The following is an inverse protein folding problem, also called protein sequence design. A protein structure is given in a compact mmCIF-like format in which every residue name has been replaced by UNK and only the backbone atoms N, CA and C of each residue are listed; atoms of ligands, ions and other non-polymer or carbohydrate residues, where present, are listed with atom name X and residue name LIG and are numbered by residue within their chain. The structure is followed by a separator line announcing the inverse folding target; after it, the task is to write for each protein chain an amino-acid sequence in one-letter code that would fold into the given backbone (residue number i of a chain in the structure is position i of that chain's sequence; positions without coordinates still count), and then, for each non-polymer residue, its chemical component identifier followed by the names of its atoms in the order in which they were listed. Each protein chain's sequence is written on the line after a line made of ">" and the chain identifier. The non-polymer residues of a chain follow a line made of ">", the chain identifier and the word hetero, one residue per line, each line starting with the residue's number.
data_IF_252385783916
#
_entry.id   IF_252385783916
#
_cell.length_a   1.000
_cell.length_b   1.000
_cell.length_c   1.000
_cell.angle_alpha   90.00
_cell.angle_beta   90.00
_cell.angle_gamma   90.00
#
_symmetry.space_group_name_H-M   'P 1'
#
loop_
_entity.id
_entity.type
_entity.pdbx_description
1 polymer ?
#
# COMPACT_ATOMS: atom_id res chain seq x y z
N UNK A 1 -18.36 68.79 -17.22
CA UNK A 1 -17.56 68.02 -17.90
C UNK A 1 -17.66 66.93 -16.74
N UNK A 2 -18.43 65.89 -17.37
CA UNK A 2 -18.13 64.74 -16.65
C UNK A 2 -17.55 63.87 -16.88
N UNK A 3 -16.67 63.05 -15.90
CA UNK A 3 -15.80 61.75 -16.26
C UNK A 3 -15.97 60.47 -16.65
N UNK A 4 -15.34 59.73 -17.50
CA UNK A 4 -16.05 58.46 -17.32
C UNK A 4 -15.70 57.42 -16.41
N UNK A 5 -16.95 56.70 -15.53
CA UNK A 5 -16.80 55.48 -14.66
C UNK A 5 -16.51 54.65 -15.28
N UNK A 6 -15.25 54.17 -14.85
CA UNK A 6 -14.25 52.84 -15.02
C UNK A 6 -15.39 51.67 -14.54
N UNK A 7 -16.37 51.18 -15.16
CA UNK A 7 -17.28 49.95 -14.89
C UNK A 7 -15.58 48.69 -14.41
N UNK A 8 -15.59 48.47 -13.67
CA UNK A 8 -14.29 47.15 -13.56
C UNK A 8 -15.50 46.32 -13.41
N UNK A 9 -16.05 45.40 -14.74
CA UNK A 9 -16.15 44.23 -14.51
C UNK A 9 -15.40 43.08 -13.73
N UNK A 10 -16.00 43.16 -13.00
CA UNK A 10 -15.29 41.99 -11.86
C UNK A 10 -16.07 40.88 -12.76
N UNK A 11 -15.21 40.01 -13.06
CA UNK A 11 -15.45 38.96 -14.13
C UNK A 11 -15.67 37.99 -12.65
N UNK A 12 -17.06 37.67 -12.46
CA UNK A 12 -17.41 36.35 -12.11
C UNK A 12 -16.99 34.68 -12.38
N UNK A 13 -15.79 34.84 -11.91
CA UNK A 13 -15.22 33.40 -12.24
C UNK A 13 -16.73 32.55 -11.51
N UNK A 14 -17.32 32.01 -12.70
CA UNK A 14 -17.81 30.89 -12.47
C UNK A 14 -17.52 30.12 -11.59
N UNK A 15 -17.99 29.82 -10.12
CA UNK A 15 -17.80 28.44 -9.68
C UNK A 15 -17.58 27.50 -10.36
N UNK A 16 -16.26 26.71 -10.36
CA UNK A 16 -16.73 25.58 -11.23
C UNK A 16 -17.14 24.54 -10.23
N UNK A 17 -18.02 23.81 -10.78
CA UNK A 17 -18.85 22.81 -10.21
C UNK A 17 -17.78 21.15 -10.55
N UNK A 18 -17.47 21.51 -9.09
CA UNK A 18 -16.48 20.07 -9.32
C UNK A 18 -18.04 19.08 -8.40
N UNK A 19 -18.28 18.00 -8.75
CA UNK A 19 -18.73 16.96 -8.35
C UNK A 19 -18.72 15.57 -7.68
N UNK A 20 -18.56 14.98 -6.75
CA UNK A 20 -18.16 13.74 -6.11
C UNK A 20 -18.87 12.71 -6.32
N UNK A 21 -18.92 11.48 -7.02
CA UNK A 21 -19.49 10.28 -6.79
C UNK A 21 -18.50 9.54 -6.45
N UNK A 22 -19.11 8.45 -6.44
CA UNK A 22 -18.56 6.92 -6.15
C UNK A 22 -18.22 6.20 -7.11
N UNK A 23 -16.85 6.32 -7.50
CA UNK A 23 -16.77 5.67 -9.17
C UNK A 23 -17.08 4.14 -9.17
N UNK A 24 -17.68 3.60 -10.04
CA UNK A 24 -18.07 2.40 -11.08
C UNK A 24 -16.72 2.32 -12.06
N UNK A 25 -17.42 0.67 -13.10
CA UNK A 25 -16.57 0.26 -14.01
C UNK A 25 -16.35 1.34 -14.92
N UNK A 26 -17.54 2.02 -15.22
CA UNK A 26 -17.35 3.51 -16.41
C UNK A 26 -16.24 4.23 -16.04
N UNK A 27 -15.63 4.58 -15.07
CA UNK A 27 -14.43 5.25 -14.17
C UNK A 27 -13.51 4.75 -14.49
N UNK A 28 -13.66 2.91 -14.98
CA UNK A 28 -12.14 3.05 -14.96
C UNK A 28 -10.76 3.61 -15.98
N UNK A 29 -11.14 3.54 -16.91
CA UNK A 29 -10.25 3.90 -18.44
C UNK A 29 -9.66 5.52 -17.49
N UNK A 30 -10.53 6.75 -17.02
CA UNK A 30 -10.33 8.11 -16.42
C UNK A 30 -9.20 7.95 -15.50
N UNK A 31 -9.63 6.78 -14.49
CA UNK A 31 -9.21 6.64 -13.09
C UNK A 31 -7.66 6.29 -13.66
N UNK A 32 -7.12 5.09 -14.33
CA UNK A 32 -6.15 4.82 -14.81
C UNK A 32 -5.17 5.96 -15.41
N UNK A 33 -6.35 6.61 -16.23
CA UNK A 33 -5.27 7.91 -17.27
C UNK A 33 -5.02 8.69 -16.03
N UNK A 34 -5.61 9.15 -14.80
CA UNK A 34 -5.03 10.07 -14.10
C UNK A 34 -3.84 9.97 -13.23
N UNK A 35 -3.95 8.34 -12.75
CA UNK A 35 -3.05 7.70 -12.22
C UNK A 35 -1.98 7.86 -12.89
N UNK A 36 -1.58 7.88 -13.98
CA UNK A 36 -0.29 7.56 -15.27
C UNK A 36 0.25 9.23 -15.07
N UNK A 37 -1.00 9.70 -15.36
CA UNK A 37 -0.77 11.42 -15.46
C UNK A 37 0.18 11.78 -14.14
N UNK A 38 -0.10 11.74 -13.29
CA UNK A 38 0.20 12.17 -11.69
C UNK A 38 0.83 11.09 -10.98
N UNK A 39 2.40 11.30 -11.70
CA UNK A 39 3.65 9.86 -10.86
C UNK A 39 3.27 10.19 -9.70
N UNK A 40 3.99 9.84 -8.52
CA UNK A 40 5.03 9.84 -7.16
C UNK A 40 6.12 10.87 -7.46
N UNK A 41 6.29 12.23 -7.57
CA UNK A 41 7.74 12.74 -7.22
C UNK A 41 8.76 12.03 -6.25
N UNK A 42 9.84 11.33 -6.85
CA UNK A 42 10.93 11.35 -5.98
C UNK A 42 12.17 11.03 -6.12
N UNK A 43 13.60 10.80 -5.63
CA UNK A 43 14.92 10.43 -6.71
C UNK A 43 14.59 9.10 -7.98
N UNK A 44 13.12 8.42 -7.84
CA UNK A 44 13.18 7.85 -8.95
C UNK A 44 11.33 8.27 -8.80
N UNK A 45 10.57 8.74 -9.66
CA UNK A 45 9.26 9.18 -10.17
C UNK A 45 8.96 7.78 -10.48
N UNK A 46 7.55 7.54 -9.72
CA UNK A 46 6.93 6.07 -10.06
C UNK A 46 5.20 6.84 -10.30
N UNK A 47 4.76 6.15 -11.05
CA UNK A 47 3.51 5.60 -11.02
C UNK A 47 2.96 4.41 -10.34
N UNK A 48 1.42 4.19 -9.34
CA UNK A 48 1.26 2.87 -9.26
C UNK A 48 -0.43 3.06 -10.02
N UNK A 49 0.17 1.98 -11.22
CA UNK A 49 -0.96 1.67 -11.58
C UNK A 49 -1.82 0.55 -11.37
N UNK A 50 -2.92 0.28 -12.09
CA UNK A 50 -3.78 -0.41 -12.00
C UNK A 50 -4.36 -1.12 -13.36
N UNK A 51 -3.45 -1.82 -14.15
CA UNK A 51 -3.60 -1.82 -15.55
C UNK A 51 -3.98 -4.03 -15.25
N UNK A 52 -5.30 -4.50 -15.89
CA UNK A 52 -5.98 -3.52 -17.53
C UNK A 52 -7.20 -3.13 -16.71
N UNK A 53 -7.24 -3.47 -15.40
CA UNK A 53 -8.80 -2.83 -14.93
C UNK A 53 -8.68 -2.34 -13.71
N UNK A 54 -8.84 -0.98 -12.97
CA UNK A 54 -8.71 -0.44 -11.78
C UNK A 54 -9.58 -1.01 -10.84
N UNK A 55 -10.97 -1.69 -11.18
CA UNK A 55 -11.17 -2.87 -9.68
C UNK A 55 -10.87 -4.20 -9.91
N UNK A 56 -10.12 -4.13 -10.72
CA UNK A 56 -9.53 -6.15 -10.62
C UNK A 56 -9.71 -6.20 -9.13
N UNK A 57 -9.38 -5.91 -8.35
CA UNK A 57 -9.01 -6.52 -7.38
C UNK A 57 -10.07 -6.40 -6.23
N UNK A 58 -11.44 -5.70 -6.64
CA UNK A 58 -12.51 -5.56 -5.66
C UNK A 58 -12.92 -6.76 -6.01
N UNK A 59 -14.16 -6.66 -4.68
CA UNK A 59 -15.33 -7.87 -4.52
C UNK A 59 -14.43 -9.03 -3.28
N UNK A 60 -13.22 -8.65 -2.57
CA UNK A 60 -13.18 -9.31 -2.36
C UNK A 60 -13.59 -9.92 -0.63
N UNK A 61 -14.41 -11.07 -0.47
CA UNK A 61 -15.22 -11.22 0.68
C UNK A 61 -14.35 -10.82 2.20
N UNK A 62 -15.41 -10.23 3.00
CA UNK A 62 -14.68 -9.19 4.36
C UNK A 62 -14.62 -7.80 4.14
N UNK A 63 -14.31 -7.58 3.08
CA UNK A 63 -13.40 -6.47 2.32
C UNK A 63 -14.89 -5.57 1.61
N UNK A 64 -14.86 -4.22 2.18
CA UNK A 64 -15.26 -3.21 1.56
C UNK A 64 -14.50 -2.33 0.74
N UNK A 65 -14.14 -2.04 -0.23
CA UNK A 65 -13.87 -0.86 -1.57
C UNK A 65 -14.89 0.06 -1.72
N UNK A 66 -14.57 1.44 -1.42
CA UNK A 66 -14.86 2.61 -1.73
C UNK A 66 -14.20 3.25 -2.41
N UNK A 67 -13.92 3.59 -3.68
CA UNK A 67 -13.51 4.40 -4.65
C UNK A 67 -14.64 6.12 -4.82
N UNK A 68 -13.85 6.96 -4.58
CA UNK A 68 -14.17 8.36 -4.71
C UNK A 68 -13.38 9.46 -5.85
N UNK A 69 -14.26 10.12 -6.30
CA UNK A 69 -14.29 10.59 -8.36
C UNK A 69 -14.50 11.92 -7.55
N UNK A 70 -13.56 13.00 -7.91
CA UNK A 70 -14.05 14.40 -8.05
C UNK A 70 -14.02 14.66 -9.63
N UNK A 71 -15.12 15.51 -10.16
CA UNK A 71 -15.33 15.82 -11.49
C UNK A 71 -15.13 17.25 -11.59
N UNK A 72 -14.55 18.13 -12.61
CA UNK A 72 -14.56 19.25 -12.86
C UNK A 72 -14.87 19.61 -14.46
N UNK A 73 -16.22 20.08 -14.62
CA UNK A 73 -16.59 20.24 -16.04
C UNK A 73 -16.75 18.84 -16.80
N UNK A 74 -17.29 17.61 -16.09
CA UNK A 74 -17.04 16.36 -16.77
C UNK A 74 -15.68 15.81 -16.90
N UNK A 75 -14.38 16.14 -16.31
CA UNK A 75 -13.52 15.62 -16.69
C UNK A 75 -12.99 14.94 -14.85
N UNK A 76 -12.58 14.03 -14.93
CA UNK A 76 -11.94 13.25 -13.53
C UNK A 76 -10.75 14.04 -13.12
N UNK A 77 -11.08 14.85 -11.85
CA UNK A 77 -9.60 15.65 -11.84
C UNK A 77 -9.17 15.04 -10.18
N UNK A 78 -9.94 14.58 -9.43
CA UNK A 78 -9.24 13.84 -8.18
C UNK A 78 -9.89 12.23 -7.99
N UNK A 79 -9.01 11.67 -7.56
CA UNK A 79 -9.55 9.90 -7.38
C UNK A 79 -8.79 9.65 -5.69
N UNK A 80 -9.49 9.09 -4.81
CA UNK A 80 -8.89 8.68 -3.52
C UNK A 80 -10.46 7.44 -3.08
N UNK A 81 -9.62 6.48 -2.30
CA UNK A 81 -10.25 5.20 -1.74
C UNK A 81 -10.15 4.74 -0.47
N UNK A 82 -11.13 3.92 0.14
CA UNK A 82 -10.68 3.35 1.30
C UNK A 82 -11.28 1.83 0.99
N UNK A 83 -10.30 1.21 1.97
CA UNK A 83 -10.71 -0.11 1.62
C UNK A 83 -10.59 -0.44 3.58
N UNK A 84 -12.20 -1.03 3.89
CA UNK A 84 -12.09 -1.50 4.65
C UNK A 84 -12.36 -2.74 5.16
N UNK A 85 -11.64 -3.32 5.99
CA UNK A 85 -11.12 -4.85 6.55
C UNK A 85 -10.96 -5.38 7.86
N UNK A 86 -11.50 -6.62 8.26
CA UNK A 86 -10.93 -6.84 9.33
C UNK A 86 -9.03 -7.34 9.68
N UNK A 87 -8.85 -6.03 10.57
CA UNK A 87 -7.80 -5.73 11.56
C UNK A 87 -7.64 -6.27 12.71
N UNK A 88 -6.36 -6.35 13.44
CA UNK A 88 -6.22 -6.62 14.83
C UNK A 88 -5.67 -4.74 15.16
N UNK A 89 -6.25 -4.68 16.27
CA UNK A 89 -6.51 -3.31 16.82
C UNK A 89 -6.53 -3.79 18.39
N UNK A 90 -5.59 -3.58 19.29
CA UNK A 90 -5.24 -4.08 20.26
C UNK A 90 -5.26 -5.47 20.93
N UNK A 91 -5.29 -6.01 19.83
CA UNK A 91 -5.40 -7.82 20.28
C UNK A 91 -6.92 -8.43 19.93
N UNK A 92 -7.84 -7.53 19.13
CA UNK A 92 -9.37 -7.61 18.63
C UNK A 92 -9.55 -7.27 17.59
N UNK A 93 -9.81 -8.50 16.53
CA UNK A 93 -10.33 -7.81 15.62
C UNK A 93 -11.27 -6.95 14.92
N UNK A 94 -11.27 -5.62 14.18
CA UNK A 94 -12.28 -4.11 14.32
C UNK A 94 -12.52 -3.84 12.44
N UNK A 95 -13.03 -3.16 12.34
CA UNK A 95 -13.55 -3.07 11.36
C UNK A 95 -12.55 -1.60 10.98
N UNK A 96 -11.31 -1.91 10.19
CA UNK A 96 -10.63 -0.96 10.27
C UNK A 96 -10.42 -0.65 8.66
N UNK A 97 -10.44 0.95 7.90
CA UNK A 97 -10.65 1.83 6.81
C UNK A 97 -9.13 2.08 6.63
N UNK A 98 -8.62 1.59 5.68
CA UNK A 98 -7.20 2.11 4.94
C UNK A 98 -7.49 3.18 3.99
N UNK A 99 -7.30 4.57 4.72
CA UNK A 99 -7.31 5.37 3.19
C UNK A 99 -5.89 5.61 2.05
N UNK A 100 -6.58 5.44 0.58
CA UNK A 100 -5.11 5.43 0.12
C UNK A 100 -5.67 5.72 -1.38
N UNK A 101 -4.80 5.56 -2.28
CA UNK A 101 -4.76 5.90 -3.49
C UNK A 101 -5.50 7.64 -4.19
N UNK A 102 -4.92 8.67 -3.05
CA UNK A 102 -5.08 9.80 -3.17
C UNK A 102 -4.35 10.60 -4.15
N UNK A 103 -4.88 10.92 -5.53
CA UNK A 103 -4.71 11.60 -6.57
C UNK A 103 -5.12 12.84 -6.79
N UNK A 104 -4.57 13.54 -6.95
CA UNK A 104 -4.82 15.24 -7.56
C UNK A 104 -4.43 15.73 -8.83
N UNK A 105 -5.16 15.55 -9.88
CA UNK A 105 -4.83 16.40 -10.91
C UNK A 105 -3.77 17.50 -10.82
N UNK A 106 -2.30 17.43 -11.25
CA UNK A 106 -0.90 18.50 -10.84
C UNK A 106 -1.27 19.23 -11.55
N UNK A 107 -2.10 19.72 -12.64
CA UNK A 107 -2.60 20.75 -13.00
C UNK A 107 -3.21 21.77 -12.24
N UNK A 108 -3.94 21.41 -11.54
CA UNK A 108 -4.75 21.59 -10.86
C UNK A 108 -4.22 22.79 -9.55
N UNK A 109 -2.90 23.01 -9.31
CA UNK A 109 -2.17 23.75 -8.75
C UNK A 109 -2.66 23.62 -6.99
N UNK A 110 -2.93 22.84 -6.25
CA UNK A 110 -3.15 23.04 -5.04
C UNK A 110 -4.73 23.16 -4.75
N UNK A 111 -5.39 22.51 -5.31
CA UNK A 111 -7.18 22.87 -5.22
C UNK A 111 -7.33 22.35 -4.16
N UNK A 112 -6.83 22.47 -2.54
CA UNK A 112 -7.18 21.62 -1.53
C UNK A 112 -8.78 22.21 -1.17
N UNK A 113 -9.77 22.96 -1.72
CA UNK A 113 -11.19 22.77 -1.42
C UNK A 113 -11.99 21.55 -2.10
N UNK A 114 -10.80 21.04 -3.34
CA UNK A 114 -11.58 19.62 -3.78
C UNK A 114 -11.30 18.69 -2.59
N UNK A 115 -9.97 18.38 -1.89
CA UNK A 115 -9.54 17.66 -1.06
C UNK A 115 -10.59 17.61 -0.17
N UNK A 116 -10.67 18.98 0.79
CA UNK A 116 -11.68 19.13 1.73
C UNK A 116 -13.01 18.59 1.60
N UNK A 117 -13.73 19.40 0.21
CA UNK A 117 -15.08 18.39 -0.01
C UNK A 117 -14.97 16.92 -0.51
N UNK A 118 -14.18 16.29 -0.73
CA UNK A 118 -13.80 14.52 -1.21
C UNK A 118 -14.05 14.48 0.26
N UNK A 119 -13.25 15.20 1.31
CA UNK A 119 -13.24 13.87 3.07
C UNK A 119 -14.87 14.05 3.56
N UNK A 120 -15.64 15.29 3.13
CA UNK A 120 -16.90 15.56 3.55
C UNK A 120 -17.68 14.97 2.81
N UNK A 121 -17.28 14.37 1.30
CA UNK A 121 -18.30 13.77 1.09
C UNK A 121 -18.13 12.04 1.07
N UNK A 122 -16.47 11.73 1.52
CA UNK A 122 -16.27 10.57 2.51
C UNK A 122 -17.13 10.11 3.51
N UNK A 123 -17.11 11.09 4.36
CA UNK A 123 -17.39 10.96 5.81
C UNK A 123 -19.14 11.20 5.65
N UNK A 124 -19.51 11.75 4.59
CA UNK A 124 -21.25 11.31 4.38
C UNK A 124 -21.78 9.79 4.01
N UNK A 125 -20.34 9.20 2.81
CA UNK A 125 -20.95 7.82 2.78
C UNK A 125 -20.60 6.65 4.05
N UNK A 126 -19.71 7.07 5.15
CA UNK A 126 -19.53 6.56 5.94
C UNK A 126 -20.28 6.33 6.93
N UNK A 127 -21.52 7.38 7.54
CA UNK A 127 -22.35 7.16 8.29
C UNK A 127 -23.48 6.08 8.46
N UNK A 128 -23.59 5.23 7.07
CA UNK A 128 -24.26 4.13 7.00
C UNK A 128 -24.26 3.22 7.52
N UNK A 129 -22.76 2.37 7.60
CA UNK A 129 -21.71 1.46 8.25
C UNK A 129 -19.88 1.94 7.91
N UNK A 130 -19.48 2.87 9.80
CA UNK A 130 -18.33 3.66 9.47
C UNK A 130 -17.66 2.12 9.47
N UNK A 131 -16.05 2.30 9.23
CA UNK A 131 -15.47 1.28 10.55
C UNK A 131 -14.85 1.60 11.84
N UNK A 132 -14.53 1.03 12.63
CA UNK A 132 -13.93 1.73 13.91
C UNK A 132 -13.02 2.34 13.99
N UNK A 133 -11.64 2.75 12.95
CA UNK A 133 -10.30 2.61 12.61
C UNK A 133 -10.68 3.17 11.44
N UNK A 134 -9.90 4.59 10.87
CA UNK A 134 -8.98 4.82 9.87
C UNK A 134 -8.03 4.97 10.04
N UNK A 135 -6.86 4.67 8.99
CA UNK A 135 -5.54 4.80 8.95
C UNK A 135 -5.28 5.11 7.69
N UNK A 136 -3.77 5.88 7.43
CA UNK A 136 -3.29 5.93 6.46
C UNK A 136 -1.59 6.09 6.56
N UNK A 137 -1.09 5.55 5.08
CA UNK A 137 0.40 5.55 5.15
C UNK A 137 0.50 6.77 3.94
N UNK A 138 1.57 7.58 4.39
CA UNK A 138 2.16 8.88 3.83
C UNK A 138 3.57 8.52 3.15
N UNK A 139 3.89 8.96 2.36
CA UNK A 139 5.36 8.83 2.14
C UNK A 139 6.05 10.03 3.01
N UNK A 140 7.46 9.55 3.78
CA UNK A 140 8.11 10.32 4.57
C UNK A 140 8.55 11.29 3.98
N UNK A 141 8.91 11.53 2.35
CA UNK A 141 9.36 12.34 1.52
C UNK A 141 8.40 13.12 1.03
N UNK A 142 6.97 13.04 0.92
CA UNK A 142 5.75 14.12 0.70
C UNK A 142 5.88 14.77 1.86
N UNK A 143 6.53 15.85 2.04
CA UNK A 143 6.51 17.22 2.93
C UNK A 143 4.80 17.71 2.41
N UNK A 144 4.88 18.08 1.34
CA UNK A 144 3.31 19.10 0.91
C UNK A 144 2.38 18.41 1.30
N UNK A 145 2.40 16.74 1.01
CA UNK A 145 0.96 16.49 1.87
C UNK A 145 0.49 16.24 3.16
N UNK A 146 1.94 15.59 3.75
CA UNK A 146 1.92 16.11 5.17
C UNK A 146 1.72 17.48 5.54
N UNK A 147 2.53 18.24 5.14
CA UNK A 147 2.24 19.72 6.07
C UNK A 147 0.56 20.11 5.65
N UNK A 148 -0.17 19.79 4.70
CA UNK A 148 -1.24 19.93 4.48
C UNK A 148 -2.84 19.55 5.72
N UNK A 149 -2.38 17.61 5.71
CA UNK A 149 -3.16 17.10 6.29
C UNK A 149 -2.88 17.10 7.83
N UNK A 150 -1.63 17.23 7.86
CA UNK A 150 -1.33 17.75 9.90
C UNK A 150 -2.07 18.80 10.42
N UNK A 151 -2.44 19.90 9.26
CA UNK A 151 -3.20 20.96 9.96
C UNK A 151 -4.10 21.13 10.57
N UNK A 152 -4.84 20.36 10.77
CA UNK A 152 -6.24 19.85 11.39
C UNK A 152 -7.01 21.25 10.33
N UNK A 153 -7.43 21.42 9.47
CA UNK A 153 -8.49 22.39 8.85
C UNK A 153 -9.52 22.22 9.08
N UNK A 154 -10.69 22.92 9.62
CA UNK A 154 -12.02 23.02 9.19
C UNK A 154 -12.30 22.37 8.54
N UNK A 155 -13.32 21.12 8.50
CA UNK A 155 -14.14 20.04 7.75
C UNK A 155 -13.50 19.32 7.39
N UNK A 156 -12.00 18.96 7.77
CA UNK A 156 -10.81 17.89 7.15
C UNK A 156 -10.85 16.64 8.83
N UNK A 157 -10.71 15.68 8.47
CA UNK A 157 -10.28 14.60 9.59
C UNK A 157 -8.76 14.74 10.43
N UNK A 158 -9.05 14.64 11.42
CA UNK A 158 -7.78 15.04 12.41
C UNK A 158 -6.81 14.01 11.75
N UNK A 159 -5.11 13.56 11.57
CA UNK A 159 -4.46 13.10 11.21
C UNK A 159 -3.64 13.09 12.43
N UNK A 160 -3.32 11.64 13.49
CA UNK A 160 -2.55 11.55 14.62
C UNK A 160 -1.48 10.74 13.83
N UNK A 161 -0.46 10.85 13.98
CA UNK A 161 1.05 10.68 13.84
C UNK A 161 1.39 9.17 15.01
N UNK A 162 1.13 8.19 14.27
CA UNK A 162 1.51 6.60 15.01
C UNK A 162 2.37 6.37 14.87
N UNK A 163 3.46 6.07 13.82
CA UNK A 163 4.81 5.74 14.13
C UNK A 163 5.39 5.61 12.73
N UNK A 164 6.44 5.53 12.48
CA UNK A 164 7.21 5.01 11.21
C UNK A 164 7.20 3.86 10.32
N UNK A 165 7.07 3.71 9.26
CA UNK A 165 6.47 2.05 8.58
C UNK A 165 7.88 2.28 7.55
N UNK A 166 8.95 0.80 7.22
CA UNK A 166 9.73 0.86 6.22
C UNK A 166 9.32 0.00 5.58
N UNK A 167 9.01 -0.04 3.77
CA UNK A 167 9.03 -1.15 3.12
C UNK A 167 10.57 -1.15 3.04
N UNK A 168 11.03 -2.70 2.76
CA UNK A 168 12.03 -3.27 2.37
C UNK A 168 12.05 -3.54 0.83
N UNK A 169 12.70 -3.76 -0.01
CA UNK A 169 12.61 -4.10 -1.32
C UNK A 169 14.21 -4.85 -1.37
N UNK A 170 13.81 -5.88 -1.07
CA UNK A 170 14.97 -7.13 -1.13
C UNK A 170 15.22 -7.11 -2.60
N UNK A 171 16.66 -7.26 -3.28
CA UNK A 171 16.98 -7.93 -4.37
C UNK A 171 16.72 -9.29 -4.50
N UNK A 172 16.30 -9.85 -5.33
CA UNK A 172 16.23 -11.20 -5.00
C UNK A 172 17.58 -12.17 -6.18
N UNK A 173 18.66 -12.09 -5.62
CA UNK A 173 19.78 -12.29 -5.90
C UNK A 173 19.61 -14.36 -7.12
N UNK A 174 19.84 -14.42 -8.27
CA UNK A 174 20.06 -15.73 -8.64
C UNK A 174 20.91 -16.61 -7.43
N UNK A 175 20.32 -16.94 -6.15
CA UNK A 175 21.50 -17.67 -5.47
C UNK A 175 21.50 -19.13 -5.74
N UNK A 176 22.03 -20.00 -6.51
CA UNK A 176 22.63 -21.53 -6.55
C UNK A 176 21.63 -21.85 -5.52
N UNK A 177 20.96 -23.27 -5.64
CA UNK A 177 20.60 -24.03 -5.11
C UNK A 177 20.66 -24.39 -3.83
N UNK A 178 19.67 -23.15 -3.50
CA UNK A 178 19.20 -23.84 -1.85
C UNK A 178 17.49 -24.77 -2.63
N UNK A 179 17.92 -25.97 -1.75
CA UNK A 179 16.58 -26.66 -1.69
C UNK A 179 15.62 -26.20 -1.10
N UNK A 180 14.39 -25.84 -1.49
CA UNK A 180 13.29 -26.05 -0.31
C UNK A 180 13.57 -26.77 0.99
N UNK A 181 13.54 -26.26 2.01
CA UNK A 181 13.80 -27.00 3.05
C UNK A 181 11.96 -27.05 3.67
N UNK A 182 11.41 -26.65 2.90
CA UNK A 182 10.16 -26.54 3.59
C UNK A 182 9.11 -27.60 3.17
N UNK A 183 8.46 -28.52 4.03
CA UNK A 183 7.53 -30.20 3.52
C UNK A 183 6.98 -29.36 2.74
N UNK A 184 6.24 -30.55 2.44
CA UNK A 184 4.84 -31.10 1.69
C UNK A 184 3.93 -30.56 2.64
N UNK A 185 2.77 -30.09 1.75
CA UNK A 185 1.58 -29.67 2.39
C UNK A 185 0.40 -30.54 1.72
N UNK A 186 0.27 -31.20 2.85
CA UNK A 186 -1.15 -32.54 2.91
C UNK A 186 -2.32 -30.90 2.59
N UNK A 187 -2.71 -31.14 1.59
CA UNK A 187 -4.06 -29.92 0.98
C UNK A 187 -5.15 -29.61 1.88
N UNK A 188 -5.21 -30.97 3.07
CA UNK A 188 -6.58 -31.02 3.47
C UNK A 188 -6.81 -29.86 4.77
N UNK A 189 -6.11 -29.58 5.08
CA UNK A 189 -5.92 -28.90 6.39
C UNK A 189 -5.43 -27.43 6.51
N UNK A 190 -4.22 -27.41 5.60
CA UNK A 190 -3.34 -26.15 4.56
C UNK A 190 -4.57 -24.55 4.63
N UNK A 191 -5.13 -24.73 4.13
CA UNK A 191 -6.55 -23.58 4.47
C UNK A 191 -6.50 -22.92 5.83
N UNK A 192 -7.05 -23.73 6.74
CA UNK A 192 -7.69 -23.51 8.21
C UNK A 192 -6.52 -23.17 8.86
N UNK A 193 -4.81 -23.61 8.43
CA UNK A 193 -3.64 -23.32 9.37
C UNK A 193 -3.41 -22.07 8.60
N UNK A 194 -3.44 -21.60 7.46
CA UNK A 194 -2.84 -20.18 6.86
C UNK A 194 -3.57 -18.97 7.71
N UNK A 195 -4.98 -19.65 7.92
CA UNK A 195 -5.87 -18.55 8.51
C UNK A 195 -5.37 -18.46 9.66
N UNK A 196 -5.72 -19.31 11.02
CA UNK A 196 -5.51 -19.65 12.32
C UNK A 196 -4.00 -19.44 12.70
N UNK A 197 -3.10 -20.01 12.27
CA UNK A 197 -1.36 -19.61 12.70
C UNK A 197 -1.12 -17.96 12.29
N UNK A 198 -1.40 -17.24 11.49
CA UNK A 198 -1.32 -15.85 11.06
C UNK A 198 -2.27 -15.32 12.16
N UNK A 199 -3.69 -15.40 12.27
CA UNK A 199 -4.12 -14.40 12.91
C UNK A 199 -3.95 -14.69 14.80
N UNK A 200 -3.81 -15.80 14.82
CA UNK A 200 -2.63 -16.22 16.47
C UNK A 200 -1.63 -15.44 16.65
N UNK A 201 -0.92 -14.83 15.40
CA UNK A 201 0.45 -14.37 15.61
C UNK A 201 -0.12 -12.99 15.54
N UNK A 202 -0.67 -12.85 14.41
CA UNK A 202 -1.06 -11.10 14.26
C UNK A 202 -2.13 -10.58 15.11
N UNK A 203 -2.51 -11.30 16.30
CA UNK A 203 -3.31 -10.34 17.42
C UNK A 203 -2.12 -9.76 18.31
N UNK A 204 -0.58 -9.59 18.22
CA UNK A 204 0.29 -9.45 18.85
C UNK A 204 0.49 -7.82 18.28
N UNK A 205 -0.11 -7.51 17.30
CA UNK A 205 0.70 -6.49 16.12
C UNK A 205 -0.78 -5.49 15.98
N UNK A 206 -0.37 -4.13 15.80
CA UNK A 206 -1.86 -3.31 15.60
C UNK A 206 -1.34 -3.31 14.20
N UNK A 207 -2.97 -3.23 13.57
CA UNK A 207 -3.24 -2.91 12.16
C UNK A 207 -2.24 -4.28 11.24
N UNK A 208 -2.39 -5.66 12.32
CA UNK A 208 -2.15 -6.55 11.25
C UNK A 208 -3.60 -6.97 10.54
N UNK A 209 -3.40 -7.86 9.49
CA UNK A 209 -4.84 -8.44 9.14
C UNK A 209 -5.26 -9.43 9.69
N UNK A 210 -6.30 -9.48 9.75
CA UNK A 210 -7.17 -10.93 10.57
C UNK A 210 -7.91 -11.49 9.18
N UNK A 211 -7.10 -12.90 8.88
CA UNK A 211 -7.68 -13.62 7.36
C UNK A 211 -8.36 -13.79 7.92
N UNK A 212 -9.48 -14.87 6.59
CA UNK A 212 -10.57 -15.36 6.46
C UNK A 212 -9.99 -16.83 5.27
N UNK A 213 -10.77 -17.65 5.99
CA UNK A 213 -11.15 -18.63 4.51
C UNK A 213 -11.36 -18.03 3.18
N UNK A 214 -12.92 -16.87 3.31
CA UNK A 214 -13.15 -16.64 2.10
C UNK A 214 -12.31 -15.77 1.76
N UNK A 215 -11.68 -14.95 2.11
CA UNK A 215 -10.26 -14.13 1.52
C UNK A 215 -9.34 -14.84 0.99
N UNK A 216 -9.02 -15.85 1.66
CA UNK A 216 -7.65 -16.29 1.10
C UNK A 216 -7.83 -16.97 -0.46
N UNK A 217 -9.37 -17.69 -0.18
CA UNK A 217 -9.51 -18.21 -1.59
C UNK A 217 -10.20 -17.30 -2.62
N UNK A 218 -10.44 -16.28 -2.62
CA UNK A 218 -10.54 -14.87 -3.37
C UNK A 218 -9.33 -14.56 -3.78
N UNK A 219 -8.24 -14.43 -3.28
CA UNK A 219 -6.75 -14.23 -3.00
C UNK A 219 -6.09 -15.41 -4.24
N UNK A 220 -6.62 -16.35 -4.52
CA UNK A 220 -6.66 -17.18 -5.15
C UNK A 220 -7.09 -16.50 -7.07
N UNK A 221 -7.80 -16.08 -6.73
CA UNK A 221 -8.21 -15.36 -8.18
C UNK A 221 -7.13 -14.23 -8.40
N UNK A 222 -6.94 -13.38 -7.28
CA UNK A 222 -5.59 -12.61 -7.49
C UNK A 222 -4.21 -13.49 -7.59
N UNK A 223 -3.83 -14.27 -7.56
CA UNK A 223 -2.60 -14.97 -8.05
C UNK A 223 -1.78 -15.27 -6.95
N UNK A 224 -2.57 -15.39 -5.43
CA UNK A 224 -2.19 -16.00 -4.65
C UNK A 224 -2.64 -17.53 -4.55
N UNK A 225 -1.94 -18.40 -4.37
CA UNK A 225 -1.80 -19.83 -4.68
C UNK A 225 -1.43 -20.51 -3.43
N UNK A 226 -1.57 -21.44 -3.24
CA UNK A 226 -0.87 -22.65 -1.54
C UNK A 226 0.17 -22.86 -2.47
N UNK A 227 1.09 -23.10 -3.50
CA UNK A 227 2.46 -23.10 -3.86
C UNK A 227 3.33 -22.18 -3.81
N UNK A 228 2.24 -20.48 -3.37
CA UNK A 228 3.20 -19.72 -2.97
C UNK A 228 3.71 -19.29 -1.54
N UNK A 229 3.52 -20.69 -1.11
CA UNK A 229 3.41 -20.25 0.28
C UNK A 229 4.59 -21.32 0.79
N UNK A 230 5.07 -20.63 1.98
CA UNK A 230 6.75 -21.18 2.70
C UNK A 230 6.04 -21.03 3.73
N UNK A 231 5.82 -22.63 4.45
CA UNK A 231 5.66 -22.78 5.56
C UNK A 231 6.77 -23.35 6.68
N UNK A 232 7.12 -23.51 7.24
CA UNK A 232 8.30 -24.19 9.20
C UNK A 232 7.70 -24.34 9.66
N UNK A 233 7.09 -25.79 10.06
CA UNK A 233 6.73 -26.90 11.22
C UNK A 233 7.89 -27.02 12.28
N UNK A 234 7.64 -26.84 13.15
CA UNK A 234 7.99 -27.52 14.74
C UNK A 234 6.89 -28.40 15.39
N UNK A 235 7.09 -29.42 16.01
CA UNK A 235 6.67 -30.41 16.87
C UNK A 235 4.88 -30.44 16.25
N UNK A 236 4.62 -30.47 15.19
CA UNK A 236 3.25 -30.26 14.33
C UNK A 236 2.59 -28.67 14.19
N UNK A 237 2.84 -27.68 14.91
CA UNK A 237 2.48 -26.63 14.61
C UNK A 237 3.69 -25.74 13.41
N UNK A 238 2.96 -24.54 13.03
CA UNK A 238 3.31 -23.32 11.96
C UNK A 238 4.36 -22.86 13.23
N UNK A 239 5.09 -22.60 12.86
CA UNK A 239 6.16 -21.35 13.70
C UNK A 239 6.93 -20.63 13.05
N UNK A 240 6.77 -20.58 11.50
CA UNK A 240 7.27 -19.42 10.49
C UNK A 240 6.20 -19.74 9.11
N UNK A 241 5.48 -19.06 8.47
CA UNK A 241 5.26 -18.54 7.34
C UNK A 241 5.40 -17.46 6.91
N UNK A 242 5.36 -17.39 5.46
CA UNK A 242 5.11 -16.39 4.34
C UNK A 242 4.99 -16.67 2.81
N UNK A 243 4.27 -15.91 2.13
CA UNK A 243 3.58 -16.21 0.78
C UNK A 243 4.56 -14.79 -0.13
N UNK A 244 4.55 -15.40 -1.17
CA UNK A 244 5.00 -14.58 -2.17
C UNK A 244 4.12 -14.45 -3.29
N UNK A 245 3.53 -13.46 -3.38
CA UNK A 245 2.20 -12.70 -3.88
C UNK A 245 2.45 -11.53 -4.93
N UNK A 246 2.88 -11.93 -6.24
CA UNK A 246 3.19 -11.66 -7.34
C UNK A 246 1.62 -10.97 -7.51
N UNK A 247 1.65 -9.42 -7.39
CA UNK A 247 0.37 -8.41 -8.10
C UNK A 247 0.05 -7.74 -9.02
N UNK A 248 1.48 -8.03 -10.03
CA UNK A 248 1.58 -7.43 -10.93
C UNK A 248 0.53 -7.09 -12.41
N UNK A 249 -0.09 -8.43 -12.35
CA UNK A 249 -1.28 -8.92 -12.78
C UNK A 249 -2.63 -8.15 -12.92
N UNK A 250 -2.43 -6.85 -11.62
CA UNK A 250 -3.64 -6.12 -11.32
C UNK A 250 -2.89 -4.66 -10.62
N UNK A 251 -1.59 -4.95 -9.94
CA UNK A 251 -1.17 -3.58 -8.98
C UNK A 251 0.49 -3.38 -9.30
N UNK A 252 0.63 -2.34 -10.51
CA UNK A 252 1.94 -2.32 -11.28
C UNK A 252 2.55 -1.26 -10.62
N UNK A 253 3.76 -1.25 -10.53
CA UNK A 253 4.57 0.19 -10.07
C UNK A 253 5.55 0.38 -11.33
N UNK A 254 5.45 1.37 -12.08
CA UNK A 254 5.74 1.97 -13.48
C UNK A 254 7.36 3.09 -13.09
N UNK A 255 8.37 2.94 -13.68
CA UNK A 255 9.18 3.68 -13.16
C UNK A 255 8.94 4.56 -14.10
N UNK A 256 8.82 6.43 -14.03
CA UNK A 256 8.57 7.27 -14.66
C UNK A 256 9.21 8.30 -14.71
N UNK A 257 10.47 8.58 -14.14
CA UNK A 257 11.67 9.07 -14.38
C UNK A 257 12.44 8.91 -13.34
N UNK A 258 13.86 8.80 -13.21
CA UNK A 258 14.95 9.34 -12.52
C UNK A 258 15.20 10.73 -12.24
N UNK A 259 15.84 11.09 -11.25
CA UNK A 259 17.23 12.25 -10.94
C UNK A 259 18.02 12.37 -11.98
N UNK A 260 18.09 13.66 -12.32
CA UNK A 260 19.21 14.06 -13.20
C UNK A 260 20.31 13.33 -12.89
N UNK A 261 21.54 13.46 -11.94
CA UNK A 261 22.21 12.34 -11.72
C UNK A 261 22.00 10.99 -11.59
N UNK A 262 21.08 10.71 -11.31
CA UNK A 262 20.92 8.88 -11.16
C UNK A 262 20.15 8.23 -12.50
N UNK A 263 19.67 8.96 -13.00
CA UNK A 263 19.52 9.25 -14.65
C UNK A 263 20.83 8.70 -15.61
N UNK A 264 21.42 9.75 -15.14
CA UNK A 264 23.13 9.89 -15.62
C UNK A 264 24.05 8.23 -15.22
N UNK A 265 24.25 8.59 -14.03
CA UNK A 265 24.61 6.72 -13.34
C UNK A 265 24.24 5.64 -13.86
N UNK A 266 22.93 5.66 -14.15
CA UNK A 266 22.27 4.51 -14.83
C UNK A 266 22.64 3.57 -15.25
N UNK A 267 23.47 3.79 -16.59
CA UNK A 267 24.17 2.67 -17.27
C UNK A 267 25.37 1.99 -16.59
N UNK A 268 26.04 2.59 -16.08
CA UNK A 268 27.03 2.06 -15.14
C UNK A 268 26.85 1.64 -14.01
N UNK A 269 25.37 1.82 -13.51
CA UNK A 269 24.97 0.80 -12.56
C UNK A 269 24.39 -0.18 -12.88
N UNK A 270 24.15 -0.29 -14.14
CA UNK A 270 23.50 -1.37 -14.71
C UNK A 270 24.21 -2.50 -15.24
N UNK A 271 25.59 -1.78 -15.67
CA UNK A 271 26.42 -2.51 -16.08
C UNK A 271 27.71 -3.08 -14.86
N UNK A 272 27.77 -2.46 -13.78
CA UNK A 272 28.22 -3.43 -12.60
C UNK A 272 27.41 -4.26 -11.68
N UNK A 273 25.76 -4.14 -11.96
CA UNK A 273 24.91 -5.15 -11.46
C UNK A 273 24.52 -6.22 -12.43
N UNK A 274 25.13 -6.22 -13.85
CA UNK A 274 25.27 -7.27 -14.77
C UNK A 274 26.47 -8.52 -13.90
N UNK A 275 27.82 -7.45 -13.38
CA UNK A 275 28.52 -8.36 -13.43
C UNK A 275 28.51 -9.18 -11.50
N UNK A 276 27.80 -7.81 -10.82
CA UNK A 276 27.88 -8.36 -9.70
C UNK A 276 26.43 -9.25 -9.26
N UNK A 277 25.36 -9.79 -10.65
CA UNK A 277 24.32 -10.34 -10.16
C UNK A 277 23.33 -9.61 -9.28
N UNK A 278 23.60 -8.81 -9.30
CA UNK A 278 22.93 -7.26 -8.76
C UNK A 278 21.45 -7.00 -9.41
N UNK A 279 20.53 -6.21 -8.91
CA UNK A 279 19.25 -6.04 -9.36
C UNK A 279 19.73 -4.50 -10.68
N UNK A 280 18.87 -4.48 -11.92
CA UNK A 280 18.88 -3.28 -13.14
C UNK A 280 18.07 -2.54 -12.10
N UNK A 281 18.51 -1.24 -12.43
CA UNK A 281 17.69 0.12 -12.45
C UNK A 281 16.71 -0.37 -13.71
N UNK A 282 15.11 -0.36 -13.71
CA UNK A 282 14.68 -0.45 -15.02
C UNK A 282 14.58 0.66 -16.01
N UNK A 283 14.07 0.81 -17.40
CA UNK A 283 14.05 1.24 -18.25
C UNK A 283 12.65 2.26 -17.89
N UNK A 284 12.86 3.80 -18.10
CA UNK A 284 11.62 4.37 -18.13
C UNK A 284 10.92 3.94 -18.48
N UNK A 285 9.50 4.07 -18.41
CA UNK A 285 8.27 3.34 -18.91
C UNK A 285 8.11 1.81 -18.83
N UNK A 286 9.15 1.48 -18.06
CA UNK A 286 9.11 -0.15 -17.58
C UNK A 286 7.95 -0.36 -16.08
N UNK A 287 8.00 -1.49 -16.09
CA UNK A 287 7.41 -2.20 -14.49
C UNK A 287 8.40 -2.36 -13.88
N UNK A 288 8.17 -2.33 -12.27
CA UNK A 288 9.26 -2.63 -11.70
C UNK A 288 8.80 -4.58 -11.00
N UNK A 289 10.11 -5.13 -11.51
CA UNK A 289 9.48 -6.57 -11.38
C UNK A 289 9.43 -6.79 -10.24
N UNK A 290 8.81 -6.48 -8.84
CA UNK A 290 8.80 -7.19 -7.37
C UNK A 290 7.08 -7.71 -7.72
N UNK A 291 7.32 -8.26 -6.01
CA UNK A 291 6.30 -8.85 -5.78
C UNK A 291 6.45 -8.93 -4.07
N UNK A 292 5.34 -8.85 -3.65
CA UNK A 292 4.87 -8.75 -1.89
C UNK A 292 5.14 -10.28 -1.07
N UNK A 293 5.80 -9.83 0.24
CA UNK A 293 6.11 -10.69 0.87
C UNK A 293 4.38 -10.69 1.51
N UNK A 294 3.71 -11.95 2.11
CA UNK A 294 2.02 -11.88 2.60
C UNK A 294 1.98 -13.02 3.39
N UNK A 295 1.01 -12.71 4.50
CA UNK A 295 1.05 -13.80 5.53
C UNK A 295 2.12 -13.91 6.18
N UNK A 296 3.00 -13.60 5.99
CA UNK A 296 4.22 -13.02 7.22
C UNK A 296 3.88 -13.93 8.60
N UNK A 297 4.00 -14.78 9.06
CA UNK A 297 4.09 -15.26 11.21
C UNK A 297 5.33 -16.04 11.16
N UNK A 298 5.94 -15.15 12.13
CA UNK A 298 7.13 -15.49 12.47
C UNK A 298 7.33 -14.48 13.77
N UNK A 299 7.75 -15.20 14.84
CA UNK A 299 8.04 -14.71 16.50
C UNK A 299 9.23 -13.47 16.32
N UNK A 300 8.93 -12.23 17.24
CA UNK A 300 9.64 -11.18 17.05
C UNK A 300 11.65 -12.07 17.27
N UNK A 301 11.24 -12.80 18.34
CA UNK A 301 12.65 -12.98 18.71
C UNK A 301 13.74 -14.43 17.56
N UNK A 302 12.84 -14.71 16.76
CA UNK A 302 12.87 -16.23 16.15
C UNK A 302 14.00 -14.84 14.72
N UNK A 303 15.62 -14.76 15.06
CA UNK A 303 15.32 -13.60 13.82
C UNK A 303 16.14 -14.30 12.58
N UNK A 304 16.72 -15.30 12.69
CA UNK A 304 17.67 -16.40 12.11
C UNK A 304 16.53 -17.52 10.47
N UNK A 305 15.11 -17.72 11.98
CA UNK A 305 14.44 -18.17 10.82
C UNK A 305 13.67 -17.14 9.67
N UNK A 306 13.55 -15.94 10.18
CA UNK A 306 12.88 -14.76 9.37
C UNK A 306 14.03 -14.97 8.40
N UNK A 307 15.21 -14.44 8.41
CA UNK A 307 16.43 -14.48 7.26
C UNK A 307 16.44 -15.48 6.09
N UNK A 308 15.84 -16.82 6.97
CA UNK A 308 15.91 -18.27 5.98
C UNK A 308 14.60 -18.42 5.13
N UNK A 309 13.54 -17.76 5.92
CA UNK A 309 12.41 -17.47 5.17
C UNK A 309 12.54 -17.02 4.39
N UNK A 310 12.80 -15.56 4.45
CA UNK A 310 12.72 -14.45 3.65
C UNK A 310 14.10 -15.13 2.25
N UNK A 311 14.60 -15.64 2.81
CA UNK A 311 16.00 -15.93 1.72
C UNK A 311 15.18 -17.09 0.60
N UNK A 312 14.57 -18.33 1.02
CA UNK A 312 13.65 -19.17 0.13
C UNK A 312 12.43 -18.02 -0.55
N UNK A 313 12.33 -17.24 -0.23
CA UNK A 313 10.78 -16.39 -0.57
C UNK A 313 12.01 -15.63 -2.30
N UNK A 314 13.30 -15.09 -1.51
CA UNK A 314 13.95 -14.68 -2.58
C UNK A 314 14.42 -15.59 -3.66
N UNK A 315 14.31 -16.76 -3.07
CA UNK A 315 14.89 -17.79 -4.32
C UNK A 315 13.58 -18.30 -5.15
N UNK A 316 12.37 -18.29 -4.73
CA UNK A 316 11.02 -18.85 -5.28
C UNK A 316 11.11 -17.37 -6.25
N UNK A 317 10.60 -16.19 -5.55
CA UNK A 317 10.86 -14.62 -6.95
C UNK A 317 11.63 -14.91 -7.57
N UNK A 318 12.54 -15.18 -7.31
CA UNK A 318 13.94 -15.01 -8.63
C UNK A 318 13.48 -16.30 -9.51
N UNK A 319 13.25 -17.44 -9.54
CA UNK A 319 12.49 -18.45 -10.40
C UNK A 319 11.12 -17.93 -11.52
N UNK A 320 10.43 -17.14 -10.67
CA UNK A 320 9.56 -15.91 -11.32
C UNK A 320 9.76 -15.01 -11.65
N UNK A 321 11.06 -14.66 -12.21
CA UNK A 321 11.98 -13.59 -12.74
C UNK A 321 10.81 -12.27 -11.94
N UNK A 322 10.86 -12.33 -10.82
CA UNK A 322 10.78 -11.35 -9.92
C UNK A 322 12.11 -10.85 -9.34
N UNK A 323 12.67 -9.70 -9.63
CA UNK A 323 13.50 -8.93 -9.52
C UNK A 323 13.91 -8.18 -7.41
N UNK A 324 12.80 -7.67 -7.32
CA UNK A 324 12.51 -7.16 -5.36
C UNK A 324 11.11 -7.76 -5.06
N UNK A 325 12.23 -8.42 -3.55
CA UNK A 325 10.70 -9.21 -3.12
C UNK A 325 10.59 -7.65 -1.89
N UNK A 326 9.34 -7.59 -1.55
CA UNK A 326 8.68 -6.07 -0.92
C UNK A 326 8.36 -6.74 0.33
N UNK A 327 8.29 -6.39 1.44
CA UNK A 327 7.95 -6.78 2.55
C UNK A 327 8.32 -4.86 3.65
N UNK A 328 7.34 -4.90 4.73
CA UNK A 328 7.12 -3.93 5.40
C UNK A 328 7.22 -4.21 7.12
N UNK A 329 7.90 -3.18 8.03
CA UNK A 329 7.64 -3.42 9.26
C UNK A 329 7.93 -1.65 9.78
N UNK A 330 7.18 -1.84 10.90
CA UNK A 330 7.47 -0.46 11.39
C UNK A 330 9.02 -0.11 11.97
N UNK A 331 9.29 1.03 11.85
CA UNK A 331 10.79 1.36 12.57
C UNK A 331 11.12 0.99 13.76
N UNK A 332 10.21 0.66 14.65
CA UNK A 332 11.04 0.20 15.81
C UNK A 332 10.28 -1.29 15.69
N UNK A 333 10.30 -2.38 14.47
CA UNK A 333 10.20 -3.64 14.87
C UNK A 333 12.03 -4.42 14.85
N UNK A 334 12.60 -5.02 16.05
CA UNK A 334 13.66 -5.53 16.08
C UNK A 334 13.75 -6.45 14.74
N UNK A 335 12.93 -6.91 14.25
CA UNK A 335 12.70 -8.02 12.99
C UNK A 335 13.64 -7.16 11.34
N UNK A 336 13.20 -5.79 11.44
CA UNK A 336 13.87 -4.77 10.54
C UNK A 336 15.48 -4.38 10.88
N UNK A 337 16.37 -4.75 11.76
CA UNK A 337 17.43 -4.77 12.02
C UNK A 337 17.94 -5.85 11.36
N UNK A 338 17.75 -7.09 11.80
CA UNK A 338 18.03 -8.13 11.55
C UNK A 338 18.21 -8.54 9.47
N UNK A 339 16.90 -8.24 8.75
CA UNK A 339 16.95 -7.77 7.49
C UNK A 339 17.90 -7.02 6.79
N UNK A 340 18.03 -5.71 7.53
CA UNK A 340 19.08 -4.71 7.05
C UNK A 340 20.88 -5.07 6.92
N UNK A 341 21.02 -6.09 7.74
CA UNK A 341 22.50 -6.78 8.03
C UNK A 341 22.48 -7.95 6.97
N UNK A 342 21.15 -8.34 7.06
CA UNK A 342 21.44 -9.98 6.01
C UNK A 342 21.43 -9.62 4.87
N UNK A 343 20.69 -8.60 4.67
CA UNK A 343 20.22 -8.52 3.10
C UNK A 343 20.30 -6.93 2.76
N UNK A 344 20.50 -6.27 1.40
CA UNK A 344 21.33 -5.06 1.06
C UNK A 344 19.75 -4.66 0.28
N UNK A 345 18.99 -4.70 0.98
CA UNK A 345 18.02 -3.76 0.90
C UNK A 345 17.63 -2.17 0.62
N UNK A 346 16.97 -1.78 -0.20
CA UNK A 346 16.42 -0.40 -0.58
C UNK A 346 15.09 -0.32 0.52
N UNK A 347 15.16 0.79 1.40
CA UNK A 347 14.15 1.22 2.27
C UNK A 347 13.42 2.53 1.27
N UNK A 348 12.23 2.06 1.44
CA UNK A 348 11.02 3.62 0.92
C UNK A 348 10.14 3.54 2.57
N UNK A 349 10.03 4.87 3.01
CA UNK A 349 9.75 4.92 4.26
C UNK A 349 8.39 5.69 4.02
N UNK A 350 7.60 5.18 5.15
CA UNK A 350 6.06 6.06 5.43
C UNK A 350 6.18 6.64 6.32
N UNK A 351 4.72 7.33 7.23
CA UNK A 351 4.47 7.62 8.28
C UNK A 351 3.17 7.25 8.40
N UNK A 352 2.99 6.21 9.21
CA UNK A 352 1.27 5.95 9.08
C UNK A 352 0.55 7.23 10.82
N UNK A 353 -0.78 7.51 10.07
CA UNK A 353 -1.50 7.92 10.83
C UNK A 353 -2.81 7.43 11.26
N UNK A 354 -3.40 8.03 12.25
CA UNK A 354 -4.80 7.10 12.27
C UNK A 354 -5.34 8.72 11.79
N UNK A 355 -6.25 8.17 11.58
CA UNK A 355 -7.50 9.03 10.77
C UNK A 355 -8.60 9.23 11.22
N UNK A 356 -9.21 10.41 12.25
CA UNK A 356 -10.44 10.50 12.91
C UNK A 356 -11.49 11.46 12.49
N UNK A 357 -13.02 11.54 12.34
CA UNK A 357 -13.57 12.40 12.34
C UNK A 357 -14.60 12.34 13.38
N UNK A 358 -14.86 13.81 13.80
CA UNK A 358 -15.69 14.08 14.86
C UNK A 358 -16.80 13.29 14.26
N UNK A 359 -17.76 12.56 15.69
CA UNK A 359 -18.99 11.70 15.36
C UNK A 359 -18.71 10.29 14.27
N UNK A 360 -17.76 10.20 14.01
CA UNK A 360 -18.02 8.68 13.04
C UNK A 360 -16.68 8.16 13.37
N UNK A 361 -16.66 6.66 13.43
CA UNK A 361 -16.31 5.64 14.22
C UNK A 361 -16.53 4.94 15.76
N UNK A 362 -15.95 4.36 16.34
CA UNK A 362 -16.10 4.08 17.50
C UNK A 362 -15.38 4.73 18.59
N UNK A 363 -15.91 4.32 19.48
CA UNK A 363 -15.60 5.78 20.57
C UNK A 363 -13.58 5.83 20.84
N UNK A 364 -13.46 6.68 20.78
CA UNK A 364 -11.39 7.02 20.61
C UNK A 364 -11.05 6.09 21.78
N UNK A 365 -10.78 5.20 20.83
CA UNK A 365 -9.94 3.57 21.52
C UNK A 365 -8.47 4.17 21.52
N UNK A 366 -7.84 4.61 22.70
CA UNK A 366 -5.82 4.55 22.00
C UNK A 366 -5.54 3.38 21.87
N UNK A 367 -4.53 3.27 20.98
CA UNK A 367 -3.95 2.34 20.23
C UNK A 367 -2.72 2.58 21.84
N UNK A 368 -2.90 0.67 22.29
CA UNK A 368 -1.55 0.36 23.28
C UNK A 368 -0.61 -0.11 22.47
N UNK A 369 0.42 -0.51 23.07
CA UNK A 369 2.00 -0.49 23.13
C UNK A 369 2.74 -1.26 21.83
N UNK A 370 1.84 -2.01 21.50
CA UNK A 370 1.66 -3.02 20.09
C UNK A 370 2.22 -2.08 19.25
N UNK A 371 3.54 -3.60 18.57
CA UNK A 371 4.17 -2.69 17.15
C UNK A 371 3.13 -2.70 15.66
N UNK A 372 3.18 -1.61 14.82
CA UNK A 372 2.29 -1.39 14.02
C UNK A 372 2.54 -2.81 12.72
N UNK A 373 1.93 -3.32 12.23
CA UNK A 373 2.49 -4.05 11.47
C UNK A 373 1.21 -4.47 10.08
N UNK A 374 0.89 -3.44 9.49
CA UNK A 374 -0.31 -3.20 8.72
C UNK A 374 0.70 -4.03 7.02
N UNK A 375 0.14 -4.61 6.80
CA UNK A 375 0.77 -6.06 5.45
C UNK A 375 0.61 -4.95 4.50
N UNK A 376 1.99 -4.51 3.97
CA UNK A 376 2.58 -3.86 2.48
C UNK A 376 1.61 -4.61 1.30
N UNK A 377 1.34 -5.47 0.84
CA UNK A 377 0.80 -6.26 0.09
C UNK A 377 -0.90 -5.73 -0.17
N UNK A 378 -0.85 -5.43 1.11
CA UNK A 378 -2.81 -4.74 1.35
C UNK A 378 -2.41 -3.53 1.07
N UNK A 379 -1.77 -2.34 1.36
CA UNK A 379 -1.71 -0.95 1.40
C UNK A 379 -2.06 -0.11 -0.29
#
# INVERSE_FOLDING_TARGET
>A
MAGPVLERELTKRTASRVRFDVAGEADDPEIRCLLRENPMAGRISVSLTREPNFFADHGVPGETKQTIVARENGRLVCVGGCTIRQRFVNGEPRRVGYLGGLRLDTRLGGRFDILRRGYEFFRELQTAAPAEFYFTSIASDNERARAFLERGLPGMPSYEFVGEFVALLIPTARRKGAKPRFGDLSEANLGKELVTSPNQHNASFQFAPCWSLDELAAFQQLGLNPADFTIVRAHGKVTAAGALWDQRSFKQTIIEDYAPWLRLLRPAINAFATVSGGPRLPAVGNTLANAYVSHLVIPIDETDELAELITELCVMAARRRVEFLTLGFASDDPRLTVLRRRFRAREYRSRLYVVRWPGIGGPAQDLDGRILAPEVALL
#
